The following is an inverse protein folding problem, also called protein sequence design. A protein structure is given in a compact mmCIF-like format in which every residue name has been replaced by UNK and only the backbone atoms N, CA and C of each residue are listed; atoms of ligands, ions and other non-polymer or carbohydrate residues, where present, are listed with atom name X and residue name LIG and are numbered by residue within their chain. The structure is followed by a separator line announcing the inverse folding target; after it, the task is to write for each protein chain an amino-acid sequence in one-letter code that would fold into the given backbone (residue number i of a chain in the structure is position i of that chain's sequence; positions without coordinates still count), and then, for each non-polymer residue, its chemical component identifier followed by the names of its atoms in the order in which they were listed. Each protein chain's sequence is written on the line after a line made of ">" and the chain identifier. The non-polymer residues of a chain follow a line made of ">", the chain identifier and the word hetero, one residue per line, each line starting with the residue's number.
data_IF_317783612572
#
_entry.id   IF_317783612572
#
_cell.length_a   1.000
_cell.length_b   1.000
_cell.length_c   1.000
_cell.angle_alpha   90.00
_cell.angle_beta   90.00
_cell.angle_gamma   90.00
#
_symmetry.space_group_name_H-M   'P 1'
#
loop_
_entity.id
_entity.type
_entity.pdbx_description
1 polymer ?
#
# COMPACT_ATOMS: atom_id res chain seq x y z
N UNK A 1 62.85 -54.75 -3.17
CA UNK A 1 61.87 -53.18 -2.84
C UNK A 1 61.76 -54.03 -1.63
N UNK A 2 61.46 -53.16 -0.57
CA UNK A 2 61.56 -53.30 0.92
C UNK A 2 60.25 -52.12 1.17
N UNK A 3 59.06 -53.25 1.84
CA UNK A 3 57.95 -51.90 1.64
C UNK A 3 58.17 -51.73 3.37
N UNK A 4 58.08 -50.54 3.36
CA UNK A 4 58.08 -49.62 4.70
C UNK A 4 56.89 -49.86 5.36
N UNK A 5 56.98 -50.25 6.88
CA UNK A 5 55.84 -50.16 7.97
C UNK A 5 55.08 -49.14 8.10
N UNK A 6 53.87 -49.17 7.31
CA UNK A 6 52.71 -47.69 8.36
C UNK A 6 52.94 -47.31 9.37
N UNK A 7 52.73 -46.51 10.18
CA UNK A 7 52.89 -46.14 11.21
C UNK A 7 51.43 -46.29 11.59
N UNK A 8 50.81 -47.11 12.64
CA UNK A 8 49.37 -47.52 12.82
C UNK A 8 49.33 -46.44 13.85
N UNK A 9 48.49 -45.07 12.97
CA UNK A 9 47.91 -43.82 14.31
C UNK A 9 47.37 -44.66 15.08
N UNK A 10 47.57 -44.46 16.53
CA UNK A 10 46.79 -44.61 17.55
C UNK A 10 45.52 -44.25 17.85
N UNK A 11 44.47 -44.85 17.73
CA UNK A 11 42.65 -44.16 17.47
C UNK A 11 42.87 -44.19 19.33
N UNK A 12 42.92 -42.70 19.31
CA UNK A 12 42.17 -42.21 20.44
C UNK A 12 40.77 -42.46 20.94
N UNK A 13 40.36 -43.64 21.37
CA UNK A 13 39.03 -43.84 22.06
C UNK A 13 38.62 -42.33 22.72
N UNK A 14 37.32 -41.98 22.03
CA UNK A 14 36.04 -41.06 23.06
C UNK A 14 35.15 -41.58 23.74
N UNK A 15 35.07 -41.40 24.60
CA UNK A 15 33.97 -41.36 25.80
C UNK A 15 32.35 -41.15 25.43
N UNK A 16 31.52 -42.11 25.73
CA UNK A 16 30.50 -41.49 25.57
C UNK A 16 30.07 -40.34 26.25
N UNK A 17 30.49 -40.34 26.95
CA UNK A 17 30.26 -39.30 28.21
C UNK A 17 30.94 -37.56 28.13
N UNK A 18 32.01 -37.82 27.10
CA UNK A 18 32.47 -36.93 26.48
C UNK A 18 31.76 -36.15 25.06
N UNK A 19 31.09 -37.39 24.23
CA UNK A 19 30.33 -37.60 23.31
C UNK A 19 28.82 -36.62 23.67
N UNK A 20 28.85 -36.89 25.12
CA UNK A 20 27.37 -36.54 25.50
C UNK A 20 27.65 -34.99 26.11
N UNK A 21 28.31 -34.75 26.47
CA UNK A 21 28.95 -33.48 27.33
C UNK A 21 28.85 -32.39 25.67
N UNK A 22 29.50 -32.67 24.53
CA UNK A 22 29.64 -31.44 23.70
C UNK A 22 28.49 -31.73 22.98
N UNK A 23 27.58 -32.62 22.46
CA UNK A 23 25.97 -32.67 22.00
C UNK A 23 25.16 -31.67 23.12
N UNK A 24 24.99 -31.46 24.45
CA UNK A 24 24.41 -30.79 25.31
C UNK A 24 24.97 -29.65 25.07
N UNK A 25 26.43 -29.29 25.12
CA UNK A 25 26.63 -27.74 25.02
C UNK A 25 26.30 -27.13 23.51
N UNK A 26 26.49 -28.44 22.45
CA UNK A 26 25.72 -27.31 20.73
C UNK A 26 24.20 -26.87 21.43
N UNK A 27 23.77 -28.05 21.98
CA UNK A 27 22.20 -27.86 21.94
C UNK A 27 21.64 -27.02 22.77
N UNK A 28 23.11 -26.50 23.78
CA UNK A 28 22.32 -24.95 24.51
C UNK A 28 22.90 -23.94 23.96
N UNK A 29 23.72 -23.72 23.23
CA UNK A 29 24.20 -22.97 22.10
C UNK A 29 23.25 -22.13 21.25
N UNK A 30 22.56 -23.74 20.55
CA UNK A 30 21.67 -23.24 19.25
C UNK A 30 20.21 -22.99 19.87
N UNK A 31 19.95 -23.53 21.13
CA UNK A 31 19.07 -22.71 21.54
C UNK A 31 18.73 -21.57 21.89
N UNK A 32 19.88 -20.98 22.48
CA UNK A 32 19.96 -19.37 22.62
C UNK A 32 20.27 -19.04 21.28
N UNK A 33 20.65 -19.76 20.56
CA UNK A 33 21.11 -18.25 19.28
C UNK A 33 20.02 -18.84 18.09
N UNK A 34 18.90 -19.27 18.12
CA UNK A 34 17.65 -19.45 16.94
C UNK A 34 16.79 -18.55 17.14
N UNK A 35 16.85 -17.99 18.58
CA UNK A 35 15.81 -16.79 18.74
C UNK A 35 16.42 -15.36 18.40
N UNK A 36 17.49 -15.44 18.61
CA UNK A 36 18.61 -14.07 18.35
C UNK A 36 18.67 -13.60 16.83
N UNK A 37 18.99 -15.16 16.18
CA UNK A 37 18.89 -14.91 14.78
C UNK A 37 17.92 -14.69 13.93
N UNK A 38 16.66 -15.36 14.48
CA UNK A 38 15.14 -14.77 13.92
C UNK A 38 14.82 -13.68 14.46
N UNK A 39 15.22 -13.02 15.36
CA UNK A 39 14.93 -11.85 15.49
C UNK A 39 15.81 -10.72 14.92
N UNK A 40 16.79 -10.79 14.53
CA UNK A 40 17.83 -10.08 13.72
C UNK A 40 17.65 -10.44 11.72
N UNK A 41 16.63 -11.08 11.61
CA UNK A 41 16.39 -11.43 10.27
C UNK A 41 15.03 -10.46 10.11
N UNK A 42 14.37 -10.53 10.72
CA UNK A 42 13.12 -9.68 11.07
C UNK A 42 13.43 -8.70 11.44
N UNK A 43 14.43 -7.76 11.88
CA UNK A 43 14.61 -6.33 12.24
C UNK A 43 15.25 -5.93 10.80
N UNK A 44 16.04 -6.82 9.97
CA UNK A 44 16.73 -6.91 8.38
C UNK A 44 15.63 -6.87 7.64
N UNK A 45 14.24 -7.25 7.70
CA UNK A 45 13.46 -7.58 6.74
C UNK A 45 12.35 -6.05 6.86
N UNK A 46 12.51 -5.77 8.25
CA UNK A 46 12.20 -4.43 8.57
C UNK A 46 12.56 -3.22 7.68
N UNK A 47 13.61 -3.41 8.15
CA UNK A 47 14.87 -2.57 7.46
C UNK A 47 14.67 -2.49 6.45
N UNK A 48 14.46 -3.75 5.47
CA UNK A 48 14.27 -3.06 3.97
C UNK A 48 12.58 -3.23 3.75
N UNK A 49 11.78 -3.41 4.17
CA UNK A 49 9.98 -2.65 3.81
C UNK A 49 10.17 -1.27 3.87
N UNK A 50 11.04 -0.83 5.50
CA UNK A 50 11.33 0.72 5.24
C UNK A 50 12.46 1.60 4.35
N UNK A 51 13.13 1.14 3.91
CA UNK A 51 14.29 1.45 2.66
C UNK A 51 13.27 1.24 1.44
N UNK A 52 12.58 0.32 1.18
CA UNK A 52 11.24 -0.01 0.04
C UNK A 52 10.70 1.70 -0.37
N UNK A 53 9.84 1.88 0.81
CA UNK A 53 8.94 3.00 1.03
C UNK A 53 9.92 4.05 0.85
N UNK A 54 11.63 4.50 1.37
CA UNK A 54 12.17 5.42 1.06
C UNK A 54 12.35 6.04 -0.52
N UNK A 55 12.33 4.52 -1.06
CA UNK A 55 12.88 4.31 -2.45
C UNK A 55 11.80 5.28 -3.71
N UNK A 56 10.53 4.51 -3.09
CA UNK A 56 9.16 4.81 -3.89
C UNK A 56 8.86 6.40 -3.23
N UNK A 57 9.03 6.61 -2.36
CA UNK A 57 9.37 8.44 -1.82
C UNK A 57 10.09 8.92 -2.58
N UNK A 58 11.18 8.72 -2.88
CA UNK A 58 12.33 9.76 -3.48
C UNK A 58 11.85 9.68 -5.24
N UNK A 59 11.53 8.41 -5.39
CA UNK A 59 10.70 8.29 -6.78
C UNK A 59 9.78 9.20 -6.93
N UNK A 60 8.90 9.37 -6.31
CA UNK A 60 7.64 10.61 -6.03
C UNK A 60 8.50 11.66 -6.10
N UNK A 61 9.39 12.27 -5.53
CA UNK A 61 10.07 13.53 -5.75
C UNK A 61 10.58 13.69 -7.28
N UNK A 62 11.77 12.51 -7.34
CA UNK A 62 11.96 12.90 -8.94
C UNK A 62 11.39 13.01 -10.17
N UNK A 63 9.55 12.33 -9.90
CA UNK A 63 8.33 12.41 -11.15
C UNK A 63 8.25 14.07 -10.60
N UNK A 64 7.85 14.33 -9.15
CA UNK A 64 7.66 15.82 -8.99
C UNK A 64 8.21 17.01 -9.69
N UNK A 65 9.94 16.72 -9.16
CA UNK A 65 10.82 17.62 -9.93
C UNK A 65 10.59 17.62 -11.80
N UNK A 66 10.33 16.27 -12.26
CA UNK A 66 10.87 15.95 -13.77
C UNK A 66 9.31 16.31 -14.01
N UNK A 67 8.37 16.11 -13.41
CA UNK A 67 6.57 16.67 -14.05
C UNK A 67 6.05 17.55 -13.42
N UNK A 68 6.73 18.21 -12.57
CA UNK A 68 5.92 19.80 -12.01
C UNK A 68 4.37 19.28 -10.79
N UNK A 69 4.60 17.60 -10.88
CA UNK A 69 3.67 16.87 -9.79
C UNK A 69 3.83 15.40 -9.40
N UNK A 70 3.34 15.41 -8.44
CA UNK A 70 3.22 13.90 -7.82
C UNK A 70 1.96 13.04 -8.45
N UNK A 71 2.47 11.69 -8.68
CA UNK A 71 2.17 10.91 -9.48
C UNK A 71 0.42 10.73 -8.86
N UNK A 72 -0.06 10.53 -10.16
CA UNK A 72 -1.92 10.09 -9.74
C UNK A 72 -2.14 8.76 -9.34
N UNK A 73 -3.18 8.61 -8.78
CA UNK A 73 -3.51 6.62 -8.87
C UNK A 73 -4.37 6.65 -10.33
N UNK A 74 -4.90 7.20 -11.06
CA UNK A 74 -4.97 7.01 -12.42
C UNK A 74 -6.87 8.00 -12.49
N UNK A 75 -7.28 7.61 -13.44
CA UNK A 75 -8.19 8.40 -14.12
C UNK A 75 -9.55 7.84 -13.73
N UNK A 76 -9.85 6.42 -13.26
CA UNK A 76 -11.60 6.32 -13.07
C UNK A 76 -11.10 4.60 -11.69
N UNK A 77 -11.96 4.63 -11.13
CA UNK A 77 -12.30 3.50 -10.30
C UNK A 77 -12.06 2.11 -10.73
N UNK A 78 -11.16 1.18 -10.44
CA UNK A 78 -11.65 -0.27 -10.45
C UNK A 78 -11.32 -0.21 -12.13
N UNK A 79 -10.19 0.34 -12.79
CA UNK A 79 -9.93 0.99 -14.32
C UNK A 79 -9.64 -0.36 -15.05
N UNK A 80 -10.25 -1.01 -16.30
CA UNK A 80 -9.22 -2.24 -16.86
C UNK A 80 -8.49 -1.51 -17.55
N UNK A 81 -7.18 -1.65 -16.62
CA UNK A 81 -6.22 -1.43 -17.91
C UNK A 81 -5.67 -1.54 -19.11
N UNK A 82 -6.16 -2.45 -19.84
CA UNK A 82 -6.03 -2.51 -21.32
C UNK A 82 -6.51 -1.60 -21.96
N UNK A 83 -7.77 -1.11 -21.41
CA UNK A 83 -8.11 0.24 -21.83
C UNK A 83 -7.11 1.21 -22.05
N UNK A 84 -5.91 1.50 -21.02
CA UNK A 84 -5.37 2.41 -21.05
C UNK A 84 -3.99 2.33 -21.15
N UNK A 85 -3.42 1.08 -21.88
CA UNK A 85 -1.90 0.78 -22.45
C UNK A 85 -2.03 1.29 -24.11
N UNK A 86 -3.04 1.63 -24.53
CA UNK A 86 -3.43 1.74 -26.29
C UNK A 86 -2.60 3.33 -26.44
N UNK A 87 -1.82 3.82 -26.00
CA UNK A 87 -1.98 5.14 -26.31
C UNK A 87 -1.24 5.56 -27.27
N UNK A 88 -1.02 6.68 -28.32
CA UNK A 88 0.11 6.64 -29.45
C UNK A 88 1.29 6.34 -28.89
N UNK A 89 2.01 5.34 -29.65
CA UNK A 89 2.86 4.52 -29.92
C UNK A 89 3.14 2.97 -29.27
N UNK A 90 1.92 2.64 -28.86
CA UNK A 90 1.51 1.48 -27.75
C UNK A 90 2.14 1.66 -26.35
N UNK A 91 1.96 2.74 -25.96
CA UNK A 91 2.47 2.67 -24.79
C UNK A 91 1.00 3.39 -23.77
N UNK A 92 1.06 3.76 -22.63
CA UNK A 92 -0.20 3.81 -21.81
C UNK A 92 -0.15 5.25 -22.06
N UNK A 93 -1.16 6.06 -22.28
CA UNK A 93 -1.99 7.39 -22.92
C UNK A 93 -1.54 8.16 -21.82
N UNK A 94 -0.72 9.31 -21.90
CA UNK A 94 -0.17 10.53 -21.14
C UNK A 94 -1.00 10.66 -20.15
N UNK A 95 -0.49 11.98 -19.03
CA UNK A 95 -1.17 12.31 -17.88
C UNK A 95 -2.56 12.69 -18.16
N UNK A 96 -3.10 12.86 -19.03
CA UNK A 96 -4.97 13.60 -19.86
C UNK A 96 -5.51 12.03 -19.57
N UNK A 97 -5.17 11.13 -19.59
CA UNK A 97 -6.01 9.86 -19.56
C UNK A 97 -5.41 8.55 -19.09
N UNK A 98 -4.30 8.85 -17.93
CA UNK A 98 -3.74 7.97 -17.31
C UNK A 98 -5.08 7.47 -16.75
N UNK A 99 -4.53 5.72 -16.30
CA UNK A 99 -5.12 4.92 -15.99
C UNK A 99 -4.57 3.41 -15.20
N UNK A 100 -3.14 3.97 -15.67
CA UNK A 100 -2.25 2.73 -14.18
C UNK A 100 -2.01 3.68 -13.34
N UNK A 101 -1.45 3.08 -12.45
CA UNK A 101 -1.27 3.53 -11.11
C UNK A 101 -0.10 4.68 -10.47
N UNK A 102 0.13 5.07 -9.52
CA UNK A 102 1.14 5.62 -9.29
C UNK A 102 2.31 5.03 -9.21
N UNK A 103 2.35 3.78 -8.90
CA UNK A 103 3.67 2.73 -9.09
C UNK A 103 3.91 2.60 -10.39
N UNK A 104 3.34 2.86 -11.26
CA UNK A 104 3.29 2.49 -12.77
C UNK A 104 4.40 3.95 -13.21
N UNK A 105 3.55 4.93 -12.17
CA UNK A 105 4.28 6.46 -13.24
C UNK A 105 6.02 7.00 -12.48
N UNK A 106 6.31 6.01 -11.28
CA UNK A 106 7.52 6.49 -11.26
C UNK A 106 8.41 5.03 -11.23
N UNK A 107 8.16 4.60 -12.02
CA UNK A 107 9.08 3.13 -12.92
C UNK A 107 10.47 3.66 -13.31
N UNK A 108 10.28 5.25 -14.10
CA UNK A 108 11.63 5.67 -14.79
C UNK A 108 12.80 5.79 -13.79
N UNK A 109 12.03 6.11 -12.47
CA UNK A 109 12.97 7.03 -11.53
C UNK A 109 13.20 6.16 -10.41
N UNK A 110 12.96 4.45 -10.89
CA UNK A 110 13.95 3.47 -9.69
C UNK A 110 14.50 2.44 -10.42
N UNK A 111 15.27 2.89 -11.64
CA UNK A 111 15.51 1.79 -12.53
C UNK A 111 15.00 0.93 -13.54
N UNK A 112 13.19 1.45 -13.54
CA UNK A 112 12.61 0.56 -13.90
C UNK A 112 11.98 0.74 -15.52
N UNK A 113 13.33 1.44 -16.31
CA UNK A 113 12.91 1.65 -17.63
C UNK A 113 12.26 0.32 -18.67
N UNK A 114 12.92 -0.08 -18.37
CA UNK A 114 12.71 -1.53 -19.20
C UNK A 114 10.92 -1.85 -18.91
N UNK A 115 10.72 -2.31 -17.50
CA UNK A 115 9.06 -1.89 -17.32
C UNK A 115 8.18 -1.09 -17.99
N UNK A 116 8.51 0.26 -17.73
CA UNK A 116 7.84 1.32 -18.29
C UNK A 116 7.85 1.44 -19.71
N UNK A 117 8.68 0.64 -20.45
CA UNK A 117 8.54 0.72 -21.99
C UNK A 117 7.77 -0.64 -22.50
N UNK A 118 6.70 -1.74 -21.42
CA UNK A 118 6.68 -2.87 -21.57
C UNK A 118 4.85 -1.69 -22.35
N UNK A 119 4.22 -2.48 -23.66
CA UNK A 119 3.53 -2.27 -24.54
C UNK A 119 2.26 -2.84 -24.08
N UNK A 120 2.42 -4.03 -23.85
CA UNK A 120 0.86 -4.77 -23.38
C UNK A 120 0.71 -4.77 -21.67
N UNK A 121 -0.39 -4.97 -21.83
CA UNK A 121 -1.06 -5.18 -20.31
C UNK A 121 -0.67 -6.71 -20.01
N UNK A 122 -0.91 -7.38 -20.34
CA UNK A 122 -0.90 -8.82 -19.99
C UNK A 122 0.95 -8.94 -19.34
N UNK A 123 2.11 -8.30 -20.46
CA UNK A 123 3.48 -8.38 -19.84
C UNK A 123 3.61 -7.76 -18.67
N UNK A 124 2.98 -6.33 -18.94
CA UNK A 124 3.16 -5.47 -17.65
C UNK A 124 2.85 -5.88 -15.95
N UNK A 125 1.57 -6.22 -16.24
CA UNK A 125 0.99 -6.79 -14.99
C UNK A 125 1.87 -8.43 -14.91
N UNK A 126 2.12 -8.80 -15.48
CA UNK A 126 3.65 -10.50 -15.22
C UNK A 126 4.49 -9.92 -15.27
N UNK A 127 5.25 -8.60 -14.92
CA UNK A 127 6.23 -8.11 -14.69
C UNK A 127 6.32 -8.19 -13.41
N UNK A 128 7.58 -8.52 -12.78
CA UNK A 128 8.11 -8.96 -11.31
C UNK A 128 8.75 -7.39 -11.05
N UNK A 129 8.90 -6.45 -9.94
CA UNK A 129 9.06 -5.19 -9.49
C UNK A 129 9.26 -5.31 -8.01
N UNK A 130 10.38 -6.15 -7.20
CA UNK A 130 10.43 -6.57 -6.08
C UNK A 130 10.56 -5.34 -4.98
N UNK A 131 10.68 -4.15 -5.89
CA UNK A 131 10.34 -2.99 -4.61
C UNK A 131 8.92 -2.64 -4.33
N UNK A 132 7.88 -3.32 -4.77
CA UNK A 132 6.43 -3.67 -4.33
C UNK A 132 6.23 -4.60 -3.23
N UNK A 133 7.18 -5.53 -2.80
CA UNK A 133 6.59 -6.46 -2.29
C UNK A 133 7.55 -6.30 -0.96
N UNK A 134 7.09 -6.24 0.41
CA UNK A 134 7.87 -6.16 2.03
C UNK A 134 8.09 -7.41 1.90
N UNK A 135 9.49 -7.73 1.74
CA UNK A 135 9.96 -8.97 2.68
C UNK A 135 9.38 -9.46 3.80
N UNK A 136 8.84 -9.14 4.74
CA UNK A 136 8.35 -9.34 5.88
C UNK A 136 6.97 -10.02 6.00
N UNK A 137 6.53 -9.35 4.85
CA UNK A 137 4.99 -10.07 4.37
C UNK A 137 5.25 -11.21 3.33
N UNK A 138 5.76 -10.84 2.23
CA UNK A 138 5.84 -12.05 1.55
C UNK A 138 6.95 -12.13 0.12
N UNK A 139 7.44 -12.88 -0.13
CA UNK A 139 8.56 -12.41 -1.34
C UNK A 139 7.66 -12.18 -2.53
N UNK A 140 8.20 -11.48 -3.71
CA UNK A 140 7.63 -11.21 -4.79
C UNK A 140 6.61 -12.30 -5.57
N UNK A 141 5.47 -11.98 -5.21
CA UNK A 141 3.76 -13.29 -5.37
C UNK A 141 3.29 -12.96 -6.60
N UNK A 142 3.22 -14.02 -7.27
CA UNK A 142 2.13 -13.83 -8.81
C UNK A 142 0.57 -14.16 -8.16
N UNK A 143 -0.65 -13.53 -8.36
CA UNK A 143 -1.37 -14.13 -8.05
C UNK A 143 -1.80 -14.99 -9.04
N UNK A 144 -2.34 -16.88 -8.81
CA UNK A 144 -2.40 -18.01 -9.75
C UNK A 144 -3.57 -17.44 -10.83
N UNK A 145 -4.63 -16.58 -10.41
CA UNK A 145 -6.30 -16.34 -10.88
C UNK A 145 -5.81 -15.34 -12.14
N UNK A 146 -5.45 -14.04 -11.92
CA UNK A 146 -5.18 -12.76 -12.64
C UNK A 146 -4.06 -12.83 -13.25
N UNK A 147 -2.93 -13.40 -13.25
CA UNK A 147 -2.10 -14.00 -13.50
C UNK A 147 -0.85 -12.02 -13.37
N UNK A 148 -1.35 -11.41 -12.97
CA UNK A 148 -0.11 -9.98 -11.91
C UNK A 148 0.11 -10.46 -10.94
N UNK A 149 1.58 -9.42 -10.99
CA UNK A 149 2.36 -9.49 -9.36
C UNK A 149 1.66 -8.53 -8.53
N UNK A 150 1.23 -8.97 -7.70
CA UNK A 150 1.04 -8.34 -6.41
C UNK A 150 1.67 -6.96 -5.67
N UNK A 151 0.94 -6.17 -5.01
CA UNK A 151 1.64 -5.04 -4.32
C UNK A 151 1.78 -4.88 -2.70
N UNK A 152 2.48 -4.29 -2.16
CA UNK A 152 2.26 -4.66 -0.43
C UNK A 152 2.28 -3.15 0.12
N UNK A 153 2.21 -2.16 -0.82
CA UNK A 153 2.14 -0.52 -0.57
C UNK A 153 0.77 0.36 -1.33
N UNK A 154 0.39 1.08 -0.53
CA UNK A 154 -0.34 1.52 -1.18
C UNK A 154 -0.27 3.49 -1.21
N UNK A 155 -1.00 4.03 -2.10
CA UNK A 155 -0.90 5.44 -1.37
C UNK A 155 -2.61 5.71 -0.37
N UNK A 156 -2.15 7.00 0.17
CA UNK A 156 -3.28 7.40 1.25
C UNK A 156 -4.67 8.04 0.50
N UNK A 157 -5.66 7.91 0.69
CA UNK A 157 -6.72 8.40 0.82
C UNK A 157 -7.44 9.07 1.80
N UNK A 158 -7.64 10.48 2.65
CA UNK A 158 -8.09 10.64 3.18
C UNK A 158 -9.51 10.59 3.27
N UNK A 159 -10.49 10.75 3.96
CA UNK A 159 -11.87 11.21 4.20
C UNK A 159 -11.76 12.85 4.65
N UNK A 160 -12.84 13.33 4.64
CA UNK A 160 -13.36 14.27 5.51
C UNK A 160 -13.20 14.99 6.66
N UNK A 161 -12.17 15.74 7.15
CA UNK A 161 -12.16 15.90 8.72
C UNK A 161 -13.32 16.26 9.16
N UNK A 162 -13.10 16.38 10.99
CA UNK A 162 -14.62 16.44 11.66
C UNK A 162 -15.26 18.43 10.89
N UNK A 163 -14.20 18.96 10.76
CA UNK A 163 -14.51 20.46 10.85
C UNK A 163 -15.20 20.61 9.48
N UNK A 164 -14.77 19.64 8.69
CA UNK A 164 -14.85 19.69 7.04
C UNK A 164 -16.55 19.22 6.57
N UNK A 165 -17.02 18.32 7.69
CA UNK A 165 -18.52 17.58 7.43
C UNK A 165 -20.04 18.78 8.03
N UNK A 166 -20.85 18.74 7.40
CA UNK A 166 -21.59 19.51 7.91
C UNK A 166 -22.93 19.13 8.64
N UNK A 167 -22.94 17.44 8.86
CA UNK A 167 -23.87 16.85 10.55
C UNK A 167 -23.10 15.69 10.93
N UNK A 168 -23.45 15.85 12.01
CA UNK A 168 -22.71 14.81 13.06
C UNK A 168 -23.22 13.13 12.95
N UNK A 169 -24.36 13.10 12.13
CA UNK A 169 -24.94 11.78 11.52
C UNK A 169 -23.45 10.81 10.61
N UNK A 170 -22.63 12.15 9.74
CA UNK A 170 -21.72 11.43 9.04
C UNK A 170 -20.43 10.77 9.40
N UNK A 171 -20.39 11.45 11.06
CA UNK A 171 -19.61 11.25 11.60
C UNK A 171 -19.16 10.04 12.60
N UNK A 172 -18.09 9.31 12.68
CA UNK A 172 -18.11 8.18 13.84
C UNK A 172 -18.77 8.48 15.65
N UNK A 173 -19.97 7.82 15.19
CA UNK A 173 -20.55 8.50 16.77
C UNK A 173 -19.51 7.59 17.58
N UNK A 174 -18.96 8.77 18.76
CA UNK A 174 -18.02 8.72 19.59
C UNK A 174 -18.40 7.50 20.86
N UNK A 175 -19.85 7.14 20.69
CA UNK A 175 -20.42 6.17 21.30
C UNK A 175 -20.92 4.55 20.71
N UNK A 176 -20.13 4.34 19.43
CA UNK A 176 -20.43 2.95 19.29
C UNK A 176 -19.38 2.01 19.58
N UNK A 177 -19.96 0.85 20.13
CA UNK A 177 -18.34 -0.34 20.82
C UNK A 177 -17.59 -0.37 19.41
N UNK A 178 -16.78 -0.32 20.00
CA UNK A 178 -15.50 -1.09 18.98
C UNK A 178 -15.59 -2.54 18.73
N UNK A 179 -15.76 -2.25 17.28
CA UNK A 179 -15.85 -3.78 16.48
C UNK A 179 -16.71 -2.68 15.09
N UNK A 180 -15.47 -3.17 14.32
CA UNK A 180 -16.15 -3.11 12.79
C UNK A 180 -16.67 -1.72 12.44
N UNK A 181 -17.15 -0.71 12.90
CA UNK A 181 -17.56 0.61 11.83
C UNK A 181 -16.28 1.86 11.87
N UNK A 182 -15.50 1.29 12.23
CA UNK A 182 -14.63 2.69 11.57
C UNK A 182 -14.10 2.91 10.34
N UNK A 183 -14.65 2.36 9.49
CA UNK A 183 -14.73 2.68 8.00
C UNK A 183 -15.96 1.62 7.44
N UNK A 184 -16.79 1.61 8.46
CA UNK A 184 -18.73 1.46 7.91
C UNK A 184 -18.69 2.65 6.84
N UNK A 185 -18.62 2.59 5.88
CA UNK A 185 -18.73 3.23 4.45
C UNK A 185 -20.37 3.63 4.84
N UNK A 186 -20.96 4.67 5.64
CA UNK A 186 -22.41 5.52 5.34
C UNK A 186 -22.64 6.04 4.28
N UNK A 187 -22.63 4.93 3.56
CA UNK A 187 -23.09 5.58 1.85
C UNK A 187 -21.97 5.70 1.03
N UNK A 188 -20.66 4.98 0.77
CA UNK A 188 -19.53 4.26 0.17
C UNK A 188 -19.48 5.73 -0.92
N UNK A 189 -19.26 6.90 -0.70
CA UNK A 189 -19.12 8.37 -2.01
C UNK A 189 -17.71 8.64 -1.22
N UNK A 190 -16.94 8.31 -0.17
CA UNK A 190 -15.92 9.14 0.34
C UNK A 190 -14.66 9.02 -0.01
N UNK A 191 -14.54 7.38 0.14
CA UNK A 191 -13.10 7.03 -0.49
C UNK A 191 -12.92 7.20 -1.80
N UNK A 192 -13.90 7.31 -2.65
CA UNK A 192 -13.82 7.99 -4.24
C UNK A 192 -14.24 9.09 -4.44
N UNK A 193 -14.27 10.22 -3.08
CA UNK A 193 -13.95 11.90 -3.31
C UNK A 193 -15.84 12.05 -3.45
N UNK A 194 -16.44 11.31 -3.11
CA UNK A 194 -18.16 11.68 -3.02
C UNK A 194 -18.43 12.23 -1.75
N UNK A 195 -19.81 13.09 -1.89
CA UNK A 195 -20.32 13.16 -0.40
C UNK A 195 -21.73 12.48 -0.60
N UNK A 196 -22.13 11.89 -1.83
CA UNK A 196 -23.41 11.26 -1.71
C UNK A 196 -23.54 9.82 -1.41
N UNK A 197 -24.25 10.01 -0.55
CA UNK A 197 -24.28 8.02 0.37
C UNK A 197 -24.62 6.93 -0.14
N UNK A 198 -24.45 6.55 -1.70
CA UNK A 198 -25.43 5.68 -2.35
C UNK A 198 -24.71 4.99 -3.48
N UNK A 199 -24.19 4.02 -3.43
CA UNK A 199 -23.43 3.40 -4.55
C UNK A 199 -22.89 2.36 -3.86
N UNK A 200 -23.96 0.98 -4.23
CA UNK A 200 -23.32 -0.17 -4.42
C UNK A 200 -22.38 -0.53 -5.55
N UNK A 201 -21.23 -0.87 -5.01
CA UNK A 201 -20.52 -0.93 -6.71
C UNK A 201 -20.36 -2.10 -6.93
N UNK A 202 -20.59 -3.33 -7.05
CA UNK A 202 -20.01 -4.46 -7.13
C UNK A 202 -21.05 -4.75 -9.01
N UNK A 203 -21.78 -4.10 -9.65
CA UNK A 203 -22.73 -4.20 -10.81
C UNK A 203 -22.95 -3.31 -11.67
N UNK A 204 -22.99 -1.72 -11.16
CA UNK A 204 -23.64 -0.98 -11.58
C UNK A 204 -22.82 0.17 -12.46
N UNK A 205 -21.14 0.31 -12.79
CA UNK A 205 -20.54 1.35 -12.95
C UNK A 205 -21.51 1.41 -14.18
N UNK A 206 -21.92 0.37 -15.18
CA UNK A 206 -22.27 1.04 -16.38
C UNK A 206 -24.28 1.60 -16.41
N UNK A 207 -24.60 1.38 -14.85
CA UNK A 207 -26.08 2.42 -14.72
C UNK A 207 -25.48 3.65 -13.17
N UNK A 208 -24.69 4.41 -13.21
CA UNK A 208 -24.84 5.52 -12.61
C UNK A 208 -25.90 6.68 -12.34
N UNK A 209 -27.34 6.26 -11.88
CA UNK A 209 -27.46 7.20 -11.56
C UNK A 209 -27.43 8.69 -11.43
N UNK A 210 -27.88 9.45 -12.30
CA UNK A 210 -26.78 10.70 -12.99
C UNK A 210 -27.75 12.02 -11.59
N UNK A 211 -28.17 11.65 -10.79
CA UNK A 211 -28.72 13.10 -9.99
C UNK A 211 -28.81 13.35 -8.71
N UNK A 212 -27.28 12.67 -7.96
CA UNK A 212 -26.76 13.34 -6.94
C UNK A 212 -25.56 13.95 -6.98
N UNK A 213 -25.36 15.00 -7.03
CA UNK A 213 -23.95 16.22 -7.58
C UNK A 213 -23.96 16.84 -5.98
N UNK A 214 -22.56 15.99 -5.86
CA UNK A 214 -21.53 17.05 -4.69
C UNK A 214 -20.05 15.87 -4.62
N UNK A 215 -19.40 16.71 -6.10
CA UNK A 215 -18.19 16.07 -5.97
C UNK A 215 -16.92 17.51 -4.70
N UNK A 216 -16.28 16.47 -3.69
CA UNK A 216 -15.54 17.32 -3.37
C UNK A 216 -13.90 17.81 -3.40
N UNK A 217 -13.97 17.28 -4.29
CA UNK A 217 -12.22 17.11 -4.90
C UNK A 217 -11.56 16.05 -3.58
N UNK A 218 -10.66 15.65 -3.86
CA UNK A 218 -9.39 15.17 -3.24
C UNK A 218 -8.49 15.88 -2.94
N UNK A 219 -8.47 14.85 -0.83
CA UNK A 219 -7.48 15.89 -0.54
C UNK A 219 -6.17 15.24 -0.17
N UNK A 220 -5.99 13.61 -0.82
CA UNK A 220 -4.74 13.60 -0.38
C UNK A 220 -3.53 13.97 -1.24
N UNK A 221 -2.12 13.85 -1.50
CA UNK A 221 -1.59 14.47 -2.48
C UNK A 221 -1.64 13.17 -3.49
N UNK A 222 -1.50 11.81 -3.73
CA UNK A 222 -1.75 10.89 -5.30
C UNK A 222 -3.48 10.99 -4.99
N UNK A 223 -3.74 11.77 -5.96
CA UNK A 223 -5.34 12.13 -6.93
C UNK A 223 -5.81 11.58 -7.32
N UNK A 224 -6.95 10.96 -7.74
CA UNK A 224 -7.89 10.99 -9.25
C UNK A 224 -8.45 12.01 -10.10
N UNK A 225 -8.00 11.99 -11.20
CA UNK A 225 -8.62 13.26 -11.73
C UNK A 225 -9.65 13.70 -11.45
N UNK A 226 -10.50 15.25 -11.69
CA UNK A 226 -11.41 15.92 -11.80
C UNK A 226 -12.36 15.02 -11.91
N UNK A 227 -12.48 14.19 -12.02
CA UNK A 227 -13.87 13.10 -12.62
C UNK A 227 -15.58 13.74 -11.71
N UNK A 228 -15.84 14.44 -12.37
CA UNK A 228 -17.64 14.82 -12.10
C UNK A 228 -18.90 13.76 -12.81
N UNK A 229 -19.04 12.96 -12.06
CA UNK A 229 -20.19 12.03 -12.73
C UNK A 229 -21.31 12.60 -13.05
N UNK A 230 -21.50 13.42 -12.49
CA UNK A 230 -23.07 14.37 -13.44
C UNK A 230 -22.83 15.75 -13.85
N UNK A 231 -21.93 15.91 -14.57
CA UNK A 231 -21.37 17.10 -15.69
C UNK A 231 -22.05 16.76 -17.27
N UNK A 232 -22.72 17.71 -17.83
CA UNK A 232 -23.24 17.79 -18.93
C UNK A 232 -22.12 17.18 -20.15
N UNK A 233 -22.82 16.14 -20.99
CA UNK A 233 -21.99 15.90 -21.47
C UNK A 233 -21.09 16.98 -22.20
N UNK A 234 -19.63 16.65 -22.35
CA UNK A 234 -18.56 17.74 -23.25
C UNK A 234 -17.93 18.86 -21.78
N UNK A 235 -18.76 18.60 -20.51
CA UNK A 235 -17.85 19.32 -19.35
C UNK A 235 -17.87 17.73 -18.10
N UNK A 236 -17.63 16.74 -18.50
CA UNK A 236 -16.71 15.76 -18.08
C UNK A 236 -15.84 15.97 -17.20
N UNK A 237 -15.05 16.56 -16.72
CA UNK A 237 -13.40 16.75 -16.87
C UNK A 237 -12.77 15.38 -16.33
N UNK A 238 -12.37 14.52 -17.89
CA UNK A 238 -11.63 13.33 -17.88
C UNK A 238 -10.34 13.78 -17.88
N UNK A 239 -9.54 14.46 -17.22
CA UNK A 239 -8.18 14.66 -16.92
C UNK A 239 -7.85 15.17 -15.80
N UNK A 240 -6.48 15.47 -15.84
CA UNK A 240 -5.07 15.29 -14.70
C UNK A 240 -5.28 17.07 -14.36
N UNK A 241 -6.75 17.69 -14.03
CA UNK A 241 -6.79 19.07 -13.72
C UNK A 241 -5.79 19.45 -12.19
N UNK A 242 -6.11 18.70 -11.46
CA UNK A 242 -5.45 19.08 -10.36
C UNK A 242 -4.06 18.51 -10.57
N UNK A 243 -3.08 18.71 -10.73
CA UNK A 243 -1.89 19.05 -10.79
C UNK A 243 -1.11 18.83 -9.45
N UNK A 244 -0.81 17.85 -8.59
CA UNK A 244 -0.59 18.17 -7.33
C UNK A 244 1.17 18.42 -7.19
N UNK A 245 1.13 19.22 -6.73
CA UNK A 245 2.90 19.80 -6.55
C UNK A 245 3.38 20.02 -5.28
N UNK A 246 4.20 20.43 -4.59
CA UNK A 246 4.53 20.53 -3.34
C UNK A 246 3.79 21.87 -3.10
N UNK A 247 3.83 23.09 -3.99
CA UNK A 247 2.71 24.01 -3.04
C UNK A 247 1.55 23.99 -2.52
N UNK A 248 0.80 22.77 -3.61
CA UNK A 248 -0.38 22.21 -2.61
C UNK A 248 -0.45 21.81 -1.60
N UNK A 249 0.88 21.20 -0.76
CA UNK A 249 0.57 20.49 0.56
C UNK A 249 1.06 21.55 1.29
N UNK A 250 0.02 22.58 1.85
CA UNK A 250 -0.12 23.33 2.72
C UNK A 250 0.13 22.95 4.06
N UNK A 251 -0.21 21.89 4.32
CA UNK A 251 -0.51 21.24 5.94
C UNK A 251 1.49 20.99 6.26
N UNK A 252 1.80 20.83 5.54
CA UNK A 252 3.90 20.62 5.91
C UNK A 252 4.14 19.27 5.01
N UNK A 253 4.94 19.55 4.15
CA UNK A 253 5.37 18.19 3.61
C UNK A 253 5.75 17.02 4.46
N UNK A 254 6.23 17.29 5.91
CA UNK A 254 6.52 16.46 6.78
C UNK A 254 5.48 15.68 7.45
N UNK A 255 4.40 16.45 7.56
CA UNK A 255 3.03 15.75 8.09
C UNK A 255 2.10 15.24 7.07
N UNK A 256 2.16 14.87 6.09
CA UNK A 256 1.45 14.45 4.76
C UNK A 256 2.07 13.46 4.51
N UNK A 257 1.34 12.16 4.66
CA UNK A 257 1.32 11.11 4.20
C UNK A 257 0.79 10.58 3.06
N UNK A 258 1.48 9.97 2.02
CA UNK A 258 1.54 9.34 0.80
C UNK A 258 0.96 8.32 0.40
N UNK A 259 2.18 7.39 1.15
CA UNK A 259 2.13 5.72 0.82
C UNK A 259 2.21 5.57 2.01
N UNK A 260 1.45 3.96 2.01
CA UNK A 260 1.93 2.98 3.38
C UNK A 260 1.70 1.78 2.86
N UNK A 261 2.40 0.90 3.86
CA UNK A 261 2.10 -0.77 3.90
C UNK A 261 0.68 -0.62 3.97
N UNK A 262 -0.25 -1.79 2.91
CA UNK A 262 -1.37 -2.16 2.95
C UNK A 262 -1.77 -3.01 3.78
N UNK A 263 -3.04 -3.23 4.48
CA UNK A 263 -3.26 -4.80 5.18
C UNK A 263 -3.52 -5.78 4.38
N UNK A 264 -3.06 -7.01 4.76
CA UNK A 264 -3.55 -8.03 3.92
C UNK A 264 -3.57 -9.49 4.89
N UNK A 265 -4.65 -9.99 5.28
CA UNK A 265 -4.44 -11.22 5.82
C UNK A 265 -3.70 -12.29 5.30
N UNK A 266 -2.87 -12.72 6.00
CA UNK A 266 -1.61 -14.23 5.99
C UNK A 266 -2.14 -14.97 5.13
N UNK A 267 -3.83 -15.41 5.30
CA UNK A 267 -3.89 -16.36 4.43
C UNK A 267 -4.00 -15.89 2.81
N UNK A 268 -4.13 -14.17 2.66
CA UNK A 268 -4.34 -14.49 1.17
C UNK A 268 -2.96 -13.83 0.68
N UNK A 269 -1.70 -14.11 1.29
CA UNK A 269 -0.80 -13.74 0.62
C UNK A 269 0.27 -13.88 -0.50
N UNK A 270 -0.50 -15.70 -0.75
CA UNK A 270 -0.25 -16.39 -2.12
C UNK A 270 -1.06 -15.80 -2.97
N UNK A 271 -2.75 -16.20 -2.47
CA UNK A 271 -3.63 -15.78 -3.72
C UNK A 271 -4.15 -14.70 -3.94
N UNK A 272 -4.08 -13.91 -3.02
CA UNK A 272 -5.03 -12.47 -3.33
C UNK A 272 -6.15 -12.72 -2.77
N UNK A 273 -7.06 -11.44 -3.02
CA UNK A 273 -8.31 -11.77 -3.10
C UNK A 273 -8.77 -9.76 -3.88
N UNK A 274 -10.15 -9.26 -3.97
CA UNK A 274 -10.22 -8.61 -4.74
C UNK A 274 -9.86 -7.02 -4.27
N UNK A 275 -9.11 -6.72 -3.04
CA UNK A 275 -8.13 -5.57 -2.96
C UNK A 275 -6.50 -6.09 -2.66
N UNK A 276 -6.31 -7.43 -3.71
CA UNK A 276 -4.83 -7.95 -4.13
C UNK A 276 -4.73 -9.05 -5.18
N UNK A 277 -5.38 -8.82 -5.69
CA UNK A 277 -5.39 -9.37 -7.60
C UNK A 277 -5.44 -9.09 -8.24
N UNK A 278 -5.19 -7.25 -8.88
CA UNK A 278 -4.90 -6.75 -9.87
C UNK A 278 -3.11 -6.55 -9.81
N UNK A 279 -2.63 -5.96 -8.64
CA UNK A 279 -1.16 -5.78 -8.42
C UNK A 279 -1.20 -4.30 -8.59
N UNK A 280 0.48 -3.85 -8.69
CA UNK A 280 1.21 -2.94 -8.83
C UNK A 280 0.79 -2.00 -10.09
N UNK A 281 0.44 -2.35 -11.42
CA UNK A 281 0.04 -2.35 -12.65
C UNK A 281 -1.51 -1.19 -11.85
N UNK A 282 -1.94 -1.89 -10.96
CA UNK A 282 -3.98 -1.51 -11.15
C UNK A 282 -4.22 0.42 -10.69
N UNK A 283 -4.88 1.06 -11.78
CA UNK A 283 -5.28 2.26 -11.34
C UNK A 283 -5.54 2.87 -9.65
N UNK A 284 -6.61 3.66 -9.94
CA UNK A 284 -7.58 4.12 -8.83
C UNK A 284 -8.76 3.01 -8.12
N UNK A 285 -7.65 1.89 -7.31
CA UNK A 285 -8.00 0.50 -6.84
C UNK A 285 -7.29 0.13 -6.06
N UNK A 286 -8.14 -0.47 -4.41
CA UNK A 286 -7.93 -0.99 -3.35
C UNK A 286 -6.67 -1.46 -3.41
N UNK A 287 -6.27 -2.46 -5.08
CA UNK A 287 -4.83 -3.05 -5.06
C UNK A 287 -3.49 -1.97 -4.42
N UNK A 288 -3.91 -0.34 -4.73
CA UNK A 288 -2.99 -0.09 -5.01
C UNK A 288 -3.44 1.57 -4.10
N UNK A 289 -4.67 1.65 -3.43
CA UNK A 289 -5.12 2.38 -2.55
C UNK A 289 -5.93 1.78 -1.09
N UNK A 290 -5.11 2.70 -0.23
CA UNK A 290 -5.89 2.64 1.45
C UNK A 290 -6.50 4.06 2.03
N UNK A 291 -7.39 3.66 2.69
CA UNK A 291 -8.09 4.86 3.22
C UNK A 291 -7.14 5.48 4.75
N UNK A 292 -6.91 6.31 4.79
CA UNK A 292 -6.23 7.01 6.47
C UNK A 292 -7.83 7.43 7.31
N UNK A 293 -8.89 7.14 6.69
CA UNK A 293 -10.26 7.06 7.59
C UNK A 293 -10.30 6.06 8.27
N UNK A 294 -9.79 4.96 7.97
CA UNK A 294 -9.60 3.37 8.34
C UNK A 294 -8.61 3.33 9.63
N UNK A 295 -8.91 2.81 10.96
CA UNK A 295 -8.13 2.42 12.05
C UNK A 295 -7.46 1.07 11.15
N UNK A 296 -5.70 1.58 11.27
CA UNK A 296 -4.69 0.72 10.76
C UNK A 296 -4.66 -0.55 11.43
N UNK A 297 -4.40 -1.87 10.90
CA UNK A 297 -4.15 -3.06 12.31
C UNK A 297 -3.29 -3.63 11.34
N UNK A 298 -2.68 -4.48 12.22
CA UNK A 298 -1.52 -6.13 11.81
C UNK A 298 -2.41 -6.38 11.16
N UNK A 299 -1.73 -7.31 10.24
CA UNK A 299 -1.66 -8.32 9.49
C UNK A 299 -2.07 -9.74 10.43
N UNK A 300 -3.43 -10.23 10.74
CA UNK A 300 -3.96 -11.51 11.50
C UNK A 300 -5.02 -12.10 10.27
N UNK A 301 -5.46 -13.17 10.67
CA UNK A 301 -6.30 -14.22 9.90
C UNK A 301 -7.62 -13.31 10.88
N UNK A 302 -9.03 -13.33 10.08
CA UNK A 302 -10.09 -12.94 10.92
C UNK A 302 -10.91 -14.02 10.89
N UNK A 303 -11.83 -14.51 12.05
CA UNK A 303 -12.48 -15.62 11.91
C UNK A 303 -13.60 -15.23 10.71
N UNK A 304 -13.37 -17.08 9.88
CA UNK A 304 -14.19 -16.85 8.59
C UNK A 304 -13.34 -16.13 7.50
N UNK A 305 -12.06 -15.92 7.79
CA UNK A 305 -10.89 -15.93 6.28
C UNK A 305 -11.02 -15.22 5.78
N UNK A 306 -12.07 -14.45 5.53
CA UNK A 306 -12.18 -13.15 4.72
C UNK A 306 -12.41 -11.58 5.59
N UNK A 307 -12.23 -10.61 4.85
CA UNK A 307 -12.56 -9.50 5.81
C UNK A 307 -14.06 -9.59 6.26
N UNK A 308 -14.13 -9.17 7.25
CA UNK A 308 -15.71 -9.33 8.18
C UNK A 308 -16.76 -8.32 7.75
N UNK A 309 -15.92 -7.18 7.33
CA UNK A 309 -16.49 -5.98 6.84
C UNK A 309 -15.36 -5.46 5.50
N UNK A 310 -16.32 -4.90 4.60
CA UNK A 310 -15.33 -4.36 3.46
C UNK A 310 -14.40 -3.07 3.55
N UNK A 311 -14.64 -2.67 4.75
CA UNK A 311 -14.37 -1.49 5.80
C UNK A 311 -12.55 -1.69 5.93
N UNK A 312 -12.35 -3.20 6.77
CA UNK A 312 -11.01 -3.57 6.72
C UNK A 312 -10.44 -3.78 5.50
N UNK A 313 -10.88 -4.17 4.38
CA UNK A 313 -9.73 -4.19 3.31
C UNK A 313 -9.17 -2.64 2.98
N UNK A 314 -9.59 -1.92 3.28
CA UNK A 314 -9.45 -0.68 2.72
C UNK A 314 -8.28 0.04 3.79
N UNK A 315 -7.79 -0.58 5.04
CA UNK A 315 -7.42 0.37 5.92
C UNK A 315 -5.73 -0.07 5.74
N UNK A 316 -4.70 0.71 6.12
CA UNK A 316 -3.48 0.72 6.23
C UNK A 316 -3.01 -0.43 7.57
N UNK A 317 -1.99 -0.96 7.21
CA UNK A 317 -1.34 -2.48 7.93
C UNK A 317 -0.53 -2.86 7.95
N UNK A 318 -0.19 -3.87 8.31
CA UNK A 318 1.35 -4.44 7.61
C UNK A 318 2.03 -5.81 8.41
N UNK A 319 2.51 -6.81 8.07
CA UNK A 319 2.69 -8.00 8.95
C UNK A 319 3.32 -7.34 9.77
N UNK A 320 3.88 -6.39 10.17
CA UNK A 320 4.70 -6.28 11.67
C UNK A 320 3.77 -6.00 12.71
N UNK A 321 3.78 -6.41 13.24
CA UNK A 321 3.02 -6.31 14.96
C UNK A 321 2.80 -5.30 15.70
N UNK A 322 3.38 -4.25 15.72
CA UNK A 322 2.69 -3.40 16.11
C UNK A 322 2.63 -1.87 15.26
N UNK A 323 3.40 -1.71 13.95
CA UNK A 323 3.10 -0.86 13.75
C UNK A 323 3.18 -0.97 11.74
N UNK A 324 3.13 0.46 11.05
CA UNK A 324 3.63 -0.04 9.78
C UNK A 324 4.15 1.17 9.46
N UNK A 325 4.82 0.89 7.97
CA UNK A 325 5.79 1.70 7.59
C UNK A 325 5.17 2.85 6.36
N UNK A 326 4.94 4.24 7.33
CA UNK A 326 4.37 5.43 6.18
C UNK A 326 5.48 6.23 5.80
N UNK A 327 4.88 6.58 4.15
CA UNK A 327 5.88 7.70 3.44
C UNK A 327 5.31 8.88 3.64
N UNK A 328 6.11 9.53 4.03
CA UNK A 328 5.57 11.54 3.68
C UNK A 328 6.09 12.29 2.45
N UNK A 329 5.04 13.17 2.47
CA UNK A 329 5.62 13.94 1.22
C UNK A 329 7.01 14.54 1.22
N UNK A 330 7.46 14.97 2.53
CA UNK A 330 9.27 15.44 2.18
C UNK A 330 10.17 14.06 2.59
N UNK A 331 9.81 13.03 1.50
CA UNK A 331 9.96 12.08 1.79
C UNK A 331 10.74 10.84 3.10
N UNK A 332 10.23 11.47 4.26
CA UNK A 332 10.62 10.69 5.27
C UNK A 332 9.90 9.64 5.42
N UNK A 333 10.47 8.60 5.91
CA UNK A 333 9.24 7.22 6.45
C UNK A 333 9.30 7.08 7.56
N UNK A 334 8.08 7.05 8.37
CA UNK A 334 7.78 7.04 9.92
C UNK A 334 7.20 5.42 10.31
N UNK A 335 7.13 5.65 11.09
CA UNK A 335 6.69 4.49 11.92
C UNK A 335 5.40 4.37 12.88
N UNK A 336 4.08 4.16 11.86
CA UNK A 336 2.83 4.67 12.53
C UNK A 336 2.29 3.29 13.34
N UNK A 337 1.92 3.59 14.35
CA UNK A 337 1.71 2.31 15.40
C UNK A 337 -0.16 2.05 14.90
N UNK A 338 -0.10 0.95 15.65
CA UNK A 338 -1.96 0.67 15.24
C UNK A 338 -2.55 1.54 15.98
N UNK A 339 -2.20 1.32 17.39
CA UNK A 339 -3.22 2.10 18.15
C UNK A 339 -3.36 3.91 18.47
N UNK A 340 -2.64 4.59 16.79
CA UNK A 340 -2.85 5.90 16.75
C UNK A 340 -4.37 6.02 16.30
N UNK A 341 -4.83 7.52 16.93
CA UNK A 341 -6.10 8.16 16.85
C UNK A 341 -6.21 8.11 14.90
N UNK A 342 -7.21 7.64 14.84
CA UNK A 342 -7.97 7.77 13.50
C UNK A 342 -8.26 8.95 13.13
N UNK A 343 -8.62 9.93 14.12
CA UNK A 343 -8.79 11.85 13.12
C UNK A 343 -7.29 12.07 13.02
N UNK A 344 -6.18 11.66 13.88
CA UNK A 344 -5.23 12.11 13.49
C UNK A 344 -4.78 11.29 12.26
N UNK A 345 -4.65 10.00 12.28
CA UNK A 345 -4.46 9.14 10.87
C UNK A 345 -4.74 9.94 9.68
N UNK A 346 -6.38 10.46 10.07
CA UNK A 346 -7.05 10.93 8.19
C UNK A 346 -6.28 12.32 8.35
N UNK A 347 -5.96 13.32 9.30
CA UNK A 347 -5.63 14.47 9.01
C UNK A 347 -4.20 14.40 8.17
N UNK A 348 -3.46 13.62 8.60
CA UNK A 348 -2.23 13.01 7.79
C UNK A 348 -2.07 13.27 6.46
N UNK A 349 -3.46 12.08 6.33
CA UNK A 349 -3.58 11.97 4.68
C UNK A 349 -4.04 12.96 3.57
N UNK A 350 -4.28 14.34 4.51
CA UNK A 350 -4.44 15.61 3.90
C UNK A 350 -3.51 16.20 3.38
N UNK A 351 -3.48 17.01 2.69
CA UNK A 351 -2.27 17.79 2.31
C UNK A 351 -2.96 19.25 2.33
N UNK A 352 -3.75 19.59 2.64
CA UNK A 352 -4.75 21.22 3.05
C UNK A 352 -5.59 21.43 3.05
N UNK A 353 -6.06 20.24 4.59
CA UNK A 353 -7.01 20.77 5.20
C UNK A 353 -6.52 21.67 6.19
N UNK A 354 -5.73 22.42 6.55
CA UNK A 354 -5.17 23.96 7.11
C UNK A 354 -5.53 23.42 8.93
N UNK A 355 -5.73 21.81 9.19
CA UNK A 355 -5.94 21.88 10.69
C UNK A 355 -4.23 21.63 11.41
N UNK A 356 -3.80 21.93 12.48
CA UNK A 356 -3.17 21.83 13.28
C UNK A 356 -2.74 20.22 13.76
N UNK A 357 -1.55 19.76 13.33
CA UNK A 357 -1.48 18.20 13.80
C UNK A 357 -0.27 18.37 14.70
N UNK A 358 -0.79 17.46 16.13
CA UNK A 358 -0.21 17.22 17.41
C UNK A 358 0.88 16.23 17.11
N UNK A 359 2.12 16.03 16.68
CA UNK A 359 2.99 15.14 16.54
C UNK A 359 3.18 14.58 17.55
N UNK A 360 3.47 14.82 18.69
CA UNK A 360 3.31 14.41 20.49
C UNK A 360 2.64 13.03 20.51
N UNK A 361 1.27 12.68 19.52
CA UNK A 361 0.71 11.45 19.79
C UNK A 361 1.15 10.53 19.01
N UNK A 362 2.09 10.37 17.82
CA UNK A 362 2.64 9.59 16.92
C UNK A 362 3.66 8.75 17.41
#
# INVERSE_FOLDING_TARGET
>A
MPLFPGKRRRAVGFTLVELLVVIAIIGVLVALLLPAVQAAREAARRTQCKNQVKQMMLSMHNHESAKKAFPSGGVGPWPDVAKYMNGPGGTPFGPDKQGVSWAFQILPYVEGQAVYNIKTTAQLESTIVPMYSCPSRRPPTKNPVTNTFLMDYAAAVPARTRNQRTSAADWMAPNVVWGIRGCQLAGDGEFWGNTSGSYRFESDMQNVNTSNTSYVGYMGVIVRSDFCASCPVGKQKLGFYSKIGFEDITDGSSNTLVIGEKRLQPSLYEIGDWHDDKGWADGWDPDTLRSTHCPPAADRDLPGGQPLSSALAYSFGGAHTEMFNAGFADASVRSVRYDVDVELLNKLGQRADGEDIDMGAF
#
